data_IF_258961222629
#
_entry.id   IF_258961222629
#
_cell.length_a   1.000
_cell.length_b   1.000
_cell.length_c   1.000
_cell.angle_alpha   90.00
_cell.angle_beta   90.00
_cell.angle_gamma   90.00
#
_symmetry.space_group_name_H-M   'P 1'
#
loop_
_entity.id
_entity.type
_entity.pdbx_description
1 polymer ?
2 polymer ?
3 polymer ?
4 non-polymer ?
5 non-polymer ?
6 water ?
#
# COMPACT_ATOMS: atom_id res chain seq x y z
N UNK A 1 12.47 12.58 -25.67
CA UNK A 1 12.47 12.89 -27.10
C UNK A 1 11.16 13.50 -27.55
N UNK A 2 10.16 12.66 -27.71
CA UNK A 2 8.83 13.12 -28.10
C UNK A 2 8.15 13.50 -26.81
N UNK A 3 7.26 14.49 -26.87
CA UNK A 3 6.48 14.99 -25.72
C UNK A 3 5.61 13.86 -25.13
N UNK A 4 5.19 12.92 -25.98
CA UNK A 4 4.34 11.79 -25.62
C UNK A 4 5.12 10.65 -24.94
N UNK A 5 6.46 10.75 -24.81
CA UNK A 5 7.20 9.71 -24.09
C UNK A 5 7.24 10.15 -22.65
N UNK A 6 6.62 9.38 -21.76
CA UNK A 6 6.56 9.80 -20.36
C UNK A 6 7.82 9.46 -19.59
N UNK A 7 8.27 8.19 -19.66
CA UNK A 7 9.43 7.74 -18.90
C UNK A 7 10.29 6.77 -19.72
N UNK A 8 11.61 6.98 -19.67
CA UNK A 8 12.61 6.16 -20.39
C UNK A 8 13.71 5.75 -19.42
N UNK A 9 14.17 4.51 -19.57
CA UNK A 9 15.37 3.99 -18.90
C UNK A 9 16.25 3.42 -19.98
N UNK A 10 17.46 3.91 -20.09
CA UNK A 10 18.39 3.41 -21.09
C UNK A 10 19.61 2.90 -20.36
N UNK A 11 19.91 1.58 -20.48
CA UNK A 11 21.13 0.94 -19.96
C UNK A 11 21.41 1.27 -18.48
N UNK A 12 20.37 1.20 -17.65
CA UNK A 12 20.45 1.58 -16.25
C UNK A 12 20.92 0.45 -15.34
N UNK A 13 21.94 0.75 -14.52
CA UNK A 13 22.46 -0.12 -13.46
C UNK A 13 22.51 0.75 -12.20
N UNK A 14 22.13 0.18 -11.06
CA UNK A 14 22.16 0.93 -9.81
C UNK A 14 22.53 0.08 -8.62
N UNK A 15 23.06 0.71 -7.57
CA UNK A 15 23.46 0.03 -6.33
C UNK A 15 22.94 0.78 -5.12
N UNK A 16 22.33 0.06 -4.18
CA UNK A 16 21.99 0.60 -2.87
C UNK A 16 23.27 0.73 -2.01
N UNK A 17 24.13 -0.28 -2.08
CA UNK A 17 25.40 -0.27 -1.36
C UNK A 17 26.50 -0.24 -2.39
N UNK A 18 27.28 0.82 -2.34
CA UNK A 18 28.37 1.03 -3.26
C UNK A 18 29.32 -0.18 -3.14
N UNK A 19 29.64 -0.78 -4.27
CA UNK A 19 30.50 -1.95 -4.28
C UNK A 19 29.81 -3.27 -3.95
N UNK A 20 28.50 -3.28 -3.81
CA UNK A 20 27.79 -4.49 -3.49
C UNK A 20 27.09 -5.10 -4.67
N UNK A 21 26.02 -5.82 -4.40
CA UNK A 21 25.25 -6.44 -5.49
C UNK A 21 24.42 -5.38 -6.20
N UNK A 22 24.46 -5.22 -7.55
CA UNK A 22 23.58 -4.20 -8.17
C UNK A 22 22.12 -4.61 -7.98
N UNK A 23 21.31 -3.65 -7.57
CA UNK A 23 19.89 -3.87 -7.32
C UNK A 23 19.12 -3.92 -8.66
N UNK A 24 19.64 -3.22 -9.68
CA UNK A 24 19.09 -3.20 -11.03
C UNK A 24 20.26 -3.21 -11.96
N UNK A 25 20.19 -4.02 -13.03
CA UNK A 25 21.29 -4.18 -13.97
C UNK A 25 20.82 -4.13 -15.41
N UNK A 26 21.39 -3.20 -16.20
CA UNK A 26 21.10 -2.93 -17.62
C UNK A 26 19.59 -2.89 -17.94
N UNK A 27 18.86 -1.98 -17.27
CA UNK A 27 17.43 -1.84 -17.45
C UNK A 27 17.13 -0.91 -18.59
N UNK A 28 16.21 -1.30 -19.46
CA UNK A 28 15.79 -0.56 -20.64
C UNK A 28 14.30 -0.68 -20.82
N UNK A 29 13.63 0.46 -20.93
CA UNK A 29 12.19 0.50 -21.20
C UNK A 29 11.83 1.91 -21.59
N UNK A 30 10.72 2.04 -22.26
CA UNK A 30 10.21 3.32 -22.66
C UNK A 30 8.70 3.27 -22.49
N UNK A 31 8.13 4.19 -21.75
CA UNK A 31 6.69 4.21 -21.57
C UNK A 31 6.11 5.46 -22.19
N UNK A 32 5.15 5.28 -23.09
CA UNK A 32 4.47 6.41 -23.71
C UNK A 32 3.34 6.88 -22.81
N UNK A 33 2.99 8.16 -22.92
CA UNK A 33 1.93 8.76 -22.10
C UNK A 33 0.63 7.97 -22.21
N UNK A 34 0.05 7.66 -21.04
CA UNK A 34 -1.18 6.89 -20.93
C UNK A 34 -1.03 5.38 -20.92
N UNK A 35 0.18 4.86 -21.05
CA UNK A 35 0.34 3.40 -21.03
C UNK A 35 0.45 2.86 -19.64
N UNK A 36 0.12 1.57 -19.52
CA UNK A 36 0.26 0.83 -18.29
C UNK A 36 1.46 -0.14 -18.43
N UNK A 37 2.47 0.02 -17.58
CA UNK A 37 3.60 -0.91 -17.55
C UNK A 37 3.42 -1.77 -16.31
N UNK A 38 3.41 -3.10 -16.48
CA UNK A 38 3.37 -3.98 -15.33
C UNK A 38 4.82 -4.38 -15.00
N UNK A 39 5.20 -4.34 -13.72
CA UNK A 39 6.54 -4.73 -13.25
C UNK A 39 6.33 -5.96 -12.37
N UNK A 40 6.77 -7.10 -12.87
CA UNK A 40 6.60 -8.42 -12.25
C UNK A 40 7.92 -8.96 -11.75
N UNK A 41 7.85 -10.00 -10.92
CA UNK A 41 9.04 -10.66 -10.40
C UNK A 41 8.95 -11.04 -8.95
N UNK A 42 9.76 -12.02 -8.55
CA UNK A 42 9.77 -12.54 -7.20
C UNK A 42 10.29 -11.52 -6.18
N UNK A 43 10.13 -11.83 -4.87
CA UNK A 43 10.59 -11.01 -3.75
C UNK A 43 12.09 -10.69 -3.91
N UNK A 44 12.46 -9.43 -3.74
CA UNK A 44 13.84 -8.96 -3.86
C UNK A 44 14.34 -8.76 -5.28
N UNK A 45 13.46 -8.91 -6.31
CA UNK A 45 13.87 -8.75 -7.70
C UNK A 45 14.35 -7.33 -8.08
N UNK A 46 13.94 -6.32 -7.30
CA UNK A 46 14.30 -4.93 -7.55
C UNK A 46 13.15 -4.06 -8.04
N UNK A 47 11.89 -4.49 -7.80
CA UNK A 47 10.66 -3.78 -8.24
C UNK A 47 10.44 -2.45 -7.54
N UNK A 48 10.40 -2.43 -6.19
CA UNK A 48 10.30 -1.16 -5.42
C UNK A 48 11.52 -0.29 -5.73
N UNK A 49 12.72 -0.88 -5.82
CA UNK A 49 13.93 -0.11 -6.12
C UNK A 49 13.87 0.59 -7.47
N UNK A 50 13.23 -0.05 -8.45
CA UNK A 50 13.03 0.54 -9.78
C UNK A 50 12.18 1.84 -9.65
N UNK A 51 11.11 1.78 -8.84
CA UNK A 51 10.26 2.95 -8.58
C UNK A 51 11.06 4.02 -7.86
N UNK A 52 11.88 3.60 -6.90
CA UNK A 52 12.73 4.49 -6.14
C UNK A 52 13.68 5.24 -7.06
N UNK A 53 14.23 4.58 -8.06
CA UNK A 53 15.08 5.24 -9.01
C UNK A 53 14.31 6.33 -9.78
N UNK A 54 13.13 6.00 -10.27
CA UNK A 54 12.30 6.98 -10.99
C UNK A 54 12.02 8.19 -10.11
N UNK A 55 11.86 7.95 -8.80
CA UNK A 55 11.58 9.02 -7.85
C UNK A 55 12.81 9.81 -7.38
N UNK A 56 14.00 9.44 -7.85
CA UNK A 56 15.25 10.10 -7.46
C UNK A 56 15.76 9.75 -6.09
N UNK A 57 15.24 8.67 -5.50
CA UNK A 57 15.69 8.18 -4.18
C UNK A 57 16.92 7.27 -4.34
N UNK A 58 17.18 6.83 -5.57
CA UNK A 58 18.32 5.97 -5.90
C UNK A 58 18.87 6.42 -7.25
N UNK A 59 20.10 6.91 -7.29
CA UNK A 59 20.63 7.37 -8.57
C UNK A 59 21.36 6.22 -9.27
N UNK A 60 21.24 6.09 -10.60
CA UNK A 60 21.98 5.01 -11.29
C UNK A 60 23.49 5.27 -11.32
N UNK A 61 24.27 4.19 -11.31
CA UNK A 61 25.73 4.25 -11.43
C UNK A 61 26.07 4.46 -12.91
N UNK A 62 25.18 4.05 -13.82
CA UNK A 62 25.31 4.22 -15.28
C UNK A 62 23.94 4.20 -15.96
N UNK A 63 23.89 4.81 -17.13
CA UNK A 63 22.67 4.85 -17.90
C UNK A 63 21.91 6.12 -17.67
N UNK A 64 20.73 6.22 -18.30
CA UNK A 64 19.89 7.42 -18.27
C UNK A 64 18.45 7.12 -17.90
N UNK A 65 17.90 7.91 -16.98
CA UNK A 65 16.49 7.86 -16.59
C UNK A 65 15.93 9.25 -16.83
N UNK A 66 14.81 9.31 -17.54
CA UNK A 66 14.11 10.56 -17.78
C UNK A 66 12.63 10.34 -17.57
N UNK A 67 11.99 11.25 -16.87
CA UNK A 67 10.53 11.27 -16.69
C UNK A 67 10.04 12.70 -16.78
N UNK A 68 8.85 12.87 -17.39
CA UNK A 68 8.22 14.18 -17.53
C UNK A 68 7.28 14.42 -16.35
N UNK A 69 7.36 15.62 -15.80
CA UNK A 69 6.45 16.09 -14.77
C UNK A 69 6.49 15.50 -13.38
N UNK A 70 5.30 15.42 -12.79
CA UNK A 70 5.08 15.03 -11.40
C UNK A 70 4.73 13.55 -11.27
N UNK A 71 5.16 12.98 -10.15
CA UNK A 71 4.94 11.59 -9.80
C UNK A 71 3.99 11.53 -8.63
N UNK A 72 3.18 10.48 -8.59
CA UNK A 72 2.38 10.13 -7.44
C UNK A 72 2.72 8.67 -7.13
N UNK A 73 3.19 8.43 -5.92
CA UNK A 73 3.61 7.10 -5.49
C UNK A 73 2.67 6.49 -4.48
N UNK A 74 2.40 5.19 -4.65
CA UNK A 74 1.63 4.42 -3.69
C UNK A 74 2.55 3.34 -3.16
N UNK A 75 2.93 3.45 -1.89
CA UNK A 75 3.83 2.51 -1.21
C UNK A 75 3.22 1.12 -1.12
N UNK A 76 4.06 0.08 -1.10
CA UNK A 76 3.56 -1.28 -0.92
C UNK A 76 3.00 -1.50 0.50
N UNK A 77 3.36 -0.64 1.43
CA UNK A 77 2.81 -0.68 2.80
C UNK A 77 1.81 0.48 2.95
N UNK A 78 0.56 0.16 3.27
CA UNK A 78 -0.45 1.22 3.41
C UNK A 78 -0.23 1.97 4.73
N UNK A 79 -0.70 3.23 4.76
CA UNK A 79 -0.52 4.06 5.95
C UNK A 79 -1.58 5.13 5.99
N UNK A 80 -1.73 5.73 7.18
CA UNK A 80 -2.59 6.88 7.41
C UNK A 80 -1.87 7.82 8.32
N UNK A 81 -2.35 9.06 8.41
CA UNK A 81 -1.84 9.99 9.40
C UNK A 81 -3.08 10.37 10.23
N UNK A 82 -2.98 10.45 11.57
CA UNK A 82 -4.17 10.82 12.36
C UNK A 82 -4.88 12.04 11.76
N UNK A 83 -6.17 11.88 11.52
CA UNK A 83 -7.01 12.90 10.90
C UNK A 83 -8.22 12.26 10.26
N UNK A 84 -9.00 13.03 9.50
CA UNK A 84 -10.20 12.49 8.87
C UNK A 84 -9.88 11.59 7.67
N UNK A 85 -10.87 10.78 7.24
CA UNK A 85 -10.78 9.96 6.05
C UNK A 85 -10.55 10.92 4.86
N UNK A 86 -11.32 12.01 4.80
CA UNK A 86 -11.21 12.99 3.72
C UNK A 86 -9.79 13.55 3.64
N UNK A 87 -9.21 13.97 4.78
CA UNK A 87 -7.84 14.51 4.78
C UNK A 87 -6.82 13.43 4.38
N UNK A 88 -7.07 12.17 4.77
CA UNK A 88 -6.21 11.06 4.40
C UNK A 88 -6.21 10.82 2.89
N UNK A 89 -7.25 11.28 2.19
CA UNK A 89 -7.32 11.16 0.73
C UNK A 89 -6.75 12.38 0.00
N UNK A 90 -7.11 13.60 0.44
CA UNK A 90 -6.81 14.81 -0.32
C UNK A 90 -5.66 15.64 0.19
N UNK A 91 -5.12 15.41 1.42
CA UNK A 91 -4.06 16.27 1.96
C UNK A 91 -2.97 16.64 0.98
N UNK A 92 -2.71 17.93 0.91
CA UNK A 92 -1.67 18.53 0.09
C UNK A 92 -2.12 18.88 -1.32
N UNK A 93 -3.38 18.50 -1.67
CA UNK A 93 -4.01 18.69 -2.99
C UNK A 93 -5.32 19.45 -2.80
N UNK A 94 -5.64 20.35 -3.75
CA UNK A 94 -6.89 21.11 -3.70
C UNK A 94 -8.12 20.21 -3.82
N UNK A 95 -9.19 20.56 -3.11
CA UNK A 95 -10.42 19.81 -3.17
C UNK A 95 -11.10 20.01 -4.55
N UNK A 96 -11.57 18.91 -5.13
CA UNK A 96 -12.33 18.93 -6.37
C UNK A 96 -13.40 17.90 -6.16
N UNK A 97 -14.61 18.38 -5.97
CA UNK A 97 -15.74 17.55 -5.70
C UNK A 97 -15.87 16.33 -6.60
N UNK A 98 -15.83 16.52 -7.89
CA UNK A 98 -15.99 15.42 -8.82
C UNK A 98 -14.88 14.37 -8.79
N UNK A 99 -13.64 14.81 -8.79
CA UNK A 99 -12.50 13.91 -8.71
C UNK A 99 -12.62 13.08 -7.45
N UNK A 100 -12.86 13.75 -6.34
CA UNK A 100 -13.00 13.14 -5.03
C UNK A 100 -14.03 12.04 -5.06
N UNK A 101 -15.23 12.34 -5.55
CA UNK A 101 -16.29 11.33 -5.61
C UNK A 101 -15.88 10.16 -6.52
N UNK A 102 -15.29 10.46 -7.68
CA UNK A 102 -14.88 9.43 -8.62
C UNK A 102 -13.80 8.53 -8.03
N UNK A 103 -12.87 9.10 -7.23
CA UNK A 103 -11.82 8.30 -6.59
C UNK A 103 -12.39 7.38 -5.47
N UNK A 104 -13.25 7.93 -4.59
CA UNK A 104 -13.92 7.17 -3.51
C UNK A 104 -14.67 5.95 -4.08
N UNK A 105 -15.44 6.19 -5.16
CA UNK A 105 -16.19 5.15 -5.88
C UNK A 105 -15.26 4.06 -6.45
N UNK A 106 -14.26 4.47 -7.25
CA UNK A 106 -13.32 3.56 -7.93
C UNK A 106 -12.50 2.74 -6.95
N UNK A 107 -12.27 3.28 -5.76
CA UNK A 107 -11.51 2.59 -4.75
C UNK A 107 -12.37 1.87 -3.72
N UNK A 108 -13.64 1.77 -4.01
CA UNK A 108 -14.62 1.12 -3.14
C UNK A 108 -14.60 1.60 -1.71
N UNK A 109 -14.74 2.89 -1.52
CA UNK A 109 -14.75 3.44 -0.20
C UNK A 109 -16.11 4.04 0.15
N UNK A 110 -16.95 4.17 -0.85
CA UNK A 110 -18.32 4.69 -0.70
C UNK A 110 -19.08 4.01 0.43
N UNK A 111 -19.15 2.67 0.41
CA UNK A 111 -19.84 1.83 1.40
C UNK A 111 -19.30 2.02 2.81
N UNK A 112 -17.96 1.99 2.96
CA UNK A 112 -17.29 2.16 4.23
C UNK A 112 -17.53 3.54 4.83
N UNK A 113 -17.46 4.59 4.00
CA UNK A 113 -17.72 5.96 4.44
C UNK A 113 -19.18 6.13 4.91
N UNK A 114 -20.15 5.50 4.22
CA UNK A 114 -21.56 5.59 4.55
C UNK A 114 -21.94 4.97 5.91
N UNK A 115 -21.12 4.03 6.45
CA UNK A 115 -21.38 3.39 7.76
C UNK A 115 -21.18 4.34 8.94
N UNK A 116 -20.38 5.40 8.77
CA UNK A 116 -20.12 6.36 9.85
C UNK A 116 -21.09 7.51 9.86
N UNK A 117 -21.48 7.96 11.06
CA UNK A 117 -22.39 9.09 11.24
C UNK A 117 -21.74 10.38 10.73
N UNK A 118 -20.41 10.50 10.92
CA UNK A 118 -19.61 11.65 10.48
C UNK A 118 -19.16 11.47 9.03
N UNK A 119 -19.47 10.31 8.42
CA UNK A 119 -19.12 9.92 7.04
C UNK A 119 -17.61 10.09 6.79
N UNK A 120 -17.18 10.82 5.75
CA UNK A 120 -15.76 11.03 5.45
C UNK A 120 -15.09 12.06 6.40
N UNK A 121 -15.86 12.64 7.35
CA UNK A 121 -15.32 13.55 8.36
C UNK A 121 -14.94 12.77 9.62
N UNK A 122 -15.14 11.42 9.59
CA UNK A 122 -14.81 10.53 10.71
C UNK A 122 -13.29 10.56 10.97
N UNK A 123 -12.91 10.74 12.21
CA UNK A 123 -11.50 10.82 12.58
C UNK A 123 -10.89 9.42 12.72
N UNK A 124 -9.73 9.22 12.06
CA UNK A 124 -8.95 7.98 12.10
C UNK A 124 -7.86 8.08 13.14
N UNK A 125 -7.72 7.03 13.92
CA UNK A 125 -6.69 6.93 14.93
C UNK A 125 -7.12 6.17 16.17
N UNK A 126 -6.15 5.96 17.08
CA UNK A 126 -6.35 5.28 18.35
C UNK A 126 -7.59 5.81 19.04
N UNK A 127 -7.75 7.14 19.02
CA UNK A 127 -8.85 7.87 19.65
C UNK A 127 -10.11 8.04 18.84
N UNK A 128 -10.11 7.49 17.61
CA UNK A 128 -11.25 7.50 16.70
C UNK A 128 -11.52 6.13 16.11
N UNK A 129 -11.58 6.03 14.79
CA UNK A 129 -11.79 4.76 14.13
C UNK A 129 -10.44 4.15 13.70
N UNK A 130 -10.29 2.82 13.82
CA UNK A 130 -9.11 2.11 13.33
C UNK A 130 -9.51 1.40 12.04
N UNK A 131 -8.93 1.80 10.91
CA UNK A 131 -9.23 1.12 9.65
C UNK A 131 -8.66 -0.31 9.68
N UNK A 132 -9.33 -1.26 9.00
CA UNK A 132 -8.82 -2.61 8.82
C UNK A 132 -7.65 -2.50 7.78
N UNK A 133 -6.90 -3.58 7.58
CA UNK A 133 -5.81 -3.60 6.62
C UNK A 133 -6.28 -3.28 5.22
N UNK A 134 -7.45 -3.83 4.87
CA UNK A 134 -8.08 -3.65 3.56
C UNK A 134 -8.49 -2.21 3.34
N UNK A 135 -9.16 -1.61 4.34
CA UNK A 135 -9.58 -0.20 4.28
C UNK A 135 -8.39 0.74 4.13
N UNK A 136 -7.30 0.46 4.88
CA UNK A 136 -6.09 1.27 4.85
C UNK A 136 -5.41 1.19 3.48
N UNK A 137 -5.44 0.00 2.85
CA UNK A 137 -4.87 -0.20 1.51
C UNK A 137 -5.71 0.57 0.47
N UNK A 138 -7.06 0.57 0.60
CA UNK A 138 -7.91 1.31 -0.35
C UNK A 138 -7.76 2.83 -0.18
N UNK A 139 -7.64 3.30 1.08
CA UNK A 139 -7.47 4.73 1.29
C UNK A 139 -6.07 5.18 0.82
N UNK A 140 -5.05 4.31 0.96
CA UNK A 140 -3.70 4.67 0.50
C UNK A 140 -3.66 4.73 -1.02
N UNK A 141 -4.38 3.82 -1.70
CA UNK A 141 -4.46 3.88 -3.16
C UNK A 141 -5.25 5.16 -3.59
N UNK A 142 -6.37 5.48 -2.89
CA UNK A 142 -7.16 6.68 -3.22
C UNK A 142 -6.32 7.97 -3.09
N UNK A 143 -5.45 8.06 -2.04
CA UNK A 143 -4.54 9.20 -1.79
C UNK A 143 -3.58 9.38 -3.00
N UNK A 144 -3.01 8.27 -3.44
CA UNK A 144 -2.09 8.30 -4.57
C UNK A 144 -2.79 8.66 -5.89
N UNK A 145 -3.99 8.11 -6.12
CA UNK A 145 -4.69 8.31 -7.38
C UNK A 145 -5.39 9.66 -7.47
N UNK A 146 -5.79 10.24 -6.31
CA UNK A 146 -6.45 11.55 -6.26
C UNK A 146 -5.54 12.66 -6.74
N UNK A 147 -4.26 12.57 -6.40
CA UNK A 147 -3.27 13.57 -6.80
C UNK A 147 -3.16 13.57 -8.32
N UNK A 148 -3.20 14.76 -8.96
CA UNK A 148 -3.00 14.88 -10.40
C UNK A 148 -1.51 14.70 -10.66
N UNK A 149 -1.12 13.72 -11.47
CA UNK A 149 0.31 13.48 -11.73
C UNK A 149 0.53 13.06 -13.17
N UNK A 150 1.76 13.22 -13.66
CA UNK A 150 2.08 12.75 -15.01
C UNK A 150 2.45 11.26 -15.02
N UNK A 151 2.74 10.71 -13.85
CA UNK A 151 3.20 9.34 -13.70
C UNK A 151 2.79 8.79 -12.33
N UNK A 152 2.06 7.66 -12.34
CA UNK A 152 1.61 6.98 -11.11
C UNK A 152 2.45 5.74 -10.90
N UNK A 153 3.09 5.66 -9.73
CA UNK A 153 3.95 4.53 -9.37
C UNK A 153 3.22 3.78 -8.27
N UNK A 154 2.54 2.69 -8.67
CA UNK A 154 1.70 1.86 -7.80
C UNK A 154 2.42 0.61 -7.45
N UNK A 155 2.98 0.61 -6.24
CA UNK A 155 3.78 -0.48 -5.80
C UNK A 155 2.97 -1.52 -5.10
N UNK A 156 2.52 -2.55 -5.84
CA UNK A 156 1.70 -3.65 -5.29
C UNK A 156 0.56 -3.14 -4.37
N UNK A 157 -0.36 -2.29 -4.90
CA UNK A 157 -1.40 -1.71 -4.03
C UNK A 157 -2.46 -2.70 -3.56
N UNK A 158 -2.45 -3.91 -4.11
CA UNK A 158 -3.42 -4.94 -3.75
C UNK A 158 -2.84 -6.07 -2.90
N UNK A 159 -1.58 -5.95 -2.46
CA UNK A 159 -0.92 -6.99 -1.65
C UNK A 159 -1.65 -7.41 -0.38
N UNK A 160 -2.46 -6.50 0.19
CA UNK A 160 -3.20 -6.72 1.44
C UNK A 160 -4.72 -6.70 1.23
N UNK A 161 -5.16 -6.85 -0.04
CA UNK A 161 -6.58 -6.89 -0.37
C UNK A 161 -7.01 -8.31 -0.69
N UNK A 162 -8.28 -8.63 -0.44
CA UNK A 162 -8.82 -9.94 -0.84
C UNK A 162 -8.93 -9.91 -2.38
N UNK A 163 -8.97 -11.10 -3.03
CA UNK A 163 -8.96 -11.18 -4.49
C UNK A 163 -10.24 -10.60 -5.15
N UNK A 164 -11.41 -10.65 -4.46
CA UNK A 164 -12.65 -10.13 -5.05
C UNK A 164 -12.56 -8.60 -5.12
N UNK A 165 -12.18 -7.95 -4.01
CA UNK A 165 -11.99 -6.50 -3.98
C UNK A 165 -10.87 -6.08 -4.94
N UNK A 166 -9.78 -6.84 -4.98
CA UNK A 166 -8.64 -6.52 -5.85
C UNK A 166 -9.09 -6.43 -7.33
N UNK A 167 -9.84 -7.46 -7.81
CA UNK A 167 -10.32 -7.48 -9.21
C UNK A 167 -11.15 -6.22 -9.52
N UNK A 168 -12.11 -5.90 -8.64
CA UNK A 168 -12.98 -4.72 -8.76
C UNK A 168 -12.21 -3.41 -8.86
N UNK A 169 -11.23 -3.20 -7.99
CA UNK A 169 -10.44 -1.97 -7.95
C UNK A 169 -9.44 -1.91 -9.11
N UNK A 170 -8.85 -3.05 -9.48
CA UNK A 170 -7.95 -3.06 -10.62
C UNK A 170 -8.73 -2.60 -11.87
N UNK A 171 -9.97 -3.10 -12.02
CA UNK A 171 -10.82 -2.76 -13.15
C UNK A 171 -11.35 -1.33 -13.05
N UNK A 172 -12.00 -0.97 -11.93
CA UNK A 172 -12.62 0.35 -11.79
C UNK A 172 -11.61 1.50 -11.63
N UNK A 173 -10.51 1.29 -10.90
CA UNK A 173 -9.55 2.35 -10.67
C UNK A 173 -8.41 2.36 -11.69
N UNK A 174 -7.55 1.33 -11.67
CA UNK A 174 -6.34 1.26 -12.48
C UNK A 174 -6.67 1.23 -13.99
N UNK A 175 -7.68 0.44 -14.38
CA UNK A 175 -8.02 0.31 -15.80
C UNK A 175 -9.03 1.32 -16.28
N UNK A 176 -10.04 1.70 -15.49
CA UNK A 176 -11.04 2.64 -16.06
C UNK A 176 -10.75 4.05 -15.68
N UNK A 177 -10.84 4.38 -14.37
CA UNK A 177 -10.60 5.74 -13.91
C UNK A 177 -9.25 6.31 -14.39
N UNK A 178 -8.21 5.47 -14.38
CA UNK A 178 -6.85 5.87 -14.78
C UNK A 178 -6.49 5.49 -16.22
N UNK A 179 -7.48 5.15 -17.05
CA UNK A 179 -7.25 4.69 -18.45
C UNK A 179 -6.27 5.53 -19.28
N UNK A 180 -6.24 6.85 -19.07
CA UNK A 180 -5.30 7.61 -19.91
C UNK A 180 -4.13 8.21 -19.11
N UNK A 181 -3.86 7.64 -17.95
CA UNK A 181 -2.77 8.12 -17.12
C UNK A 181 -1.57 7.21 -17.35
N UNK A 182 -0.35 7.70 -17.19
CA UNK A 182 0.83 6.84 -17.28
C UNK A 182 0.98 6.13 -15.94
N UNK A 183 1.00 4.80 -15.97
CA UNK A 183 1.02 3.98 -14.76
C UNK A 183 2.06 2.91 -14.84
N UNK A 184 2.75 2.74 -13.73
CA UNK A 184 3.68 1.66 -13.51
C UNK A 184 3.08 0.93 -12.33
N UNK A 185 2.60 -0.26 -12.61
CA UNK A 185 1.98 -1.13 -11.63
C UNK A 185 2.88 -2.33 -11.26
N UNK A 186 3.32 -2.40 -9.98
CA UNK A 186 4.10 -3.55 -9.53
C UNK A 186 3.07 -4.67 -9.21
N UNK A 187 3.06 -5.73 -10.01
CA UNK A 187 2.14 -6.88 -9.90
C UNK A 187 2.74 -8.02 -10.69
N UNK A 188 2.53 -9.27 -10.24
CA UNK A 188 3.01 -10.45 -10.97
C UNK A 188 1.79 -11.35 -11.36
N UNK A 189 0.56 -10.82 -11.24
CA UNK A 189 -0.67 -11.54 -11.58
C UNK A 189 -0.89 -11.55 -13.07
N UNK A 190 -1.13 -12.72 -13.63
CA UNK A 190 -1.43 -12.89 -15.05
C UNK A 190 -2.69 -12.09 -15.43
N UNK A 191 -3.66 -12.01 -14.48
CA UNK A 191 -4.93 -11.29 -14.57
C UNK A 191 -4.68 -9.77 -14.83
N UNK A 192 -3.55 -9.25 -14.37
CA UNK A 192 -3.14 -7.86 -14.52
C UNK A 192 -2.28 -7.68 -15.76
N UNK A 193 -1.32 -8.59 -15.97
CA UNK A 193 -0.41 -8.57 -17.11
C UNK A 193 -1.14 -8.57 -18.45
N UNK A 194 -2.32 -9.27 -18.50
CA UNK A 194 -3.26 -9.37 -19.62
C UNK A 194 -3.64 -7.98 -20.15
N UNK A 195 -3.79 -7.01 -19.23
CA UNK A 195 -4.25 -5.64 -19.51
C UNK A 195 -3.13 -4.62 -19.73
N UNK A 196 -1.89 -4.99 -19.44
CA UNK A 196 -0.78 -4.03 -19.56
C UNK A 196 -0.37 -3.79 -21.02
N UNK A 197 0.11 -2.58 -21.31
CA UNK A 197 0.58 -2.24 -22.64
C UNK A 197 2.01 -2.77 -22.78
N UNK A 198 2.76 -2.81 -21.66
CA UNK A 198 4.13 -3.33 -21.62
C UNK A 198 4.35 -4.05 -20.32
N UNK A 199 5.25 -5.02 -20.32
CA UNK A 199 5.56 -5.81 -19.15
C UNK A 199 7.06 -5.92 -18.99
N UNK A 200 7.52 -5.73 -17.75
CA UNK A 200 8.93 -5.88 -17.39
C UNK A 200 8.98 -6.92 -16.29
N UNK A 201 9.69 -8.01 -16.54
CA UNK A 201 9.84 -9.03 -15.52
C UNK A 201 11.23 -8.94 -15.03
N UNK A 202 11.38 -8.62 -13.74
CA UNK A 202 12.70 -8.54 -13.14
C UNK A 202 13.02 -9.83 -12.44
N UNK A 203 14.29 -10.27 -12.51
CA UNK A 203 14.83 -11.41 -11.75
C UNK A 203 16.23 -11.06 -11.25
N UNK A 204 16.35 -10.93 -9.93
CA UNK A 204 17.59 -10.56 -9.23
C UNK A 204 18.25 -9.29 -9.85
N UNK A 205 17.43 -8.27 -10.10
CA UNK A 205 17.86 -7.00 -10.66
C UNK A 205 17.98 -6.93 -12.16
N UNK A 206 18.00 -8.07 -12.84
CA UNK A 206 18.12 -8.13 -14.29
C UNK A 206 16.76 -8.17 -15.00
N UNK A 207 16.73 -7.71 -16.26
CA UNK A 207 15.53 -7.75 -17.10
C UNK A 207 15.45 -9.11 -17.78
N UNK A 208 14.54 -9.97 -17.31
CA UNK A 208 14.32 -11.30 -17.85
C UNK A 208 13.31 -11.27 -18.98
N UNK A 209 12.44 -10.25 -18.98
CA UNK A 209 11.47 -10.07 -20.04
C UNK A 209 11.08 -8.61 -20.14
N UNK A 210 11.03 -8.09 -21.38
CA UNK A 210 10.51 -6.77 -21.64
C UNK A 210 9.82 -6.78 -22.99
N UNK A 211 8.50 -6.59 -22.97
CA UNK A 211 7.70 -6.62 -24.19
C UNK A 211 6.22 -6.63 -23.88
N UNK A 212 5.41 -6.98 -24.88
CA UNK A 212 3.95 -6.99 -24.80
C UNK A 212 3.43 -8.27 -24.16
N UNK A 213 2.12 -8.32 -23.85
CA UNK A 213 1.50 -9.52 -23.34
C UNK A 213 1.53 -10.66 -24.41
N UNK A 214 1.44 -10.31 -25.72
CA UNK A 214 1.49 -11.31 -26.82
C UNK A 214 2.85 -11.98 -26.83
N UNK A 215 3.92 -11.18 -26.69
CA UNK A 215 5.30 -11.66 -26.68
C UNK A 215 5.53 -12.57 -25.48
N UNK A 216 4.97 -12.21 -24.32
CA UNK A 216 5.09 -13.02 -23.10
C UNK A 216 4.36 -14.37 -23.26
N UNK A 217 3.09 -14.33 -23.73
CA UNK A 217 2.24 -15.50 -23.95
C UNK A 217 2.89 -16.46 -24.95
N UNK A 218 3.65 -15.92 -25.89
CA UNK A 218 4.35 -16.71 -26.86
C UNK A 218 5.56 -17.38 -26.27
N UNK A 219 6.01 -16.92 -25.11
CA UNK A 219 7.17 -17.49 -24.47
C UNK A 219 6.83 -18.42 -23.32
N UNK B 1 -2.80 -28.34 -13.89
CA UNK B 1 -2.54 -29.47 -13.00
C UNK B 1 -2.27 -28.99 -11.56
N UNK B 2 -3.09 -28.04 -11.10
CA UNK B 2 -3.05 -27.45 -9.75
C UNK B 2 -4.44 -27.52 -9.15
N UNK B 3 -4.54 -27.89 -7.86
CA UNK B 3 -5.82 -27.99 -7.18
C UNK B 3 -5.81 -27.50 -5.73
N UNK B 4 -6.90 -26.82 -5.32
CA UNK B 4 -7.12 -26.42 -3.94
C UNK B 4 -8.25 -27.30 -3.44
N UNK B 5 -8.16 -27.80 -2.22
CA UNK B 5 -9.19 -28.66 -1.65
C UNK B 5 -9.47 -28.34 -0.18
N UNK B 6 -10.71 -27.89 0.08
CA UNK B 6 -11.20 -27.55 1.41
C UNK B 6 -11.73 -28.80 2.10
N UNK B 7 -11.61 -28.85 3.43
CA UNK B 7 -12.06 -29.94 4.29
C UNK B 7 -12.33 -29.39 5.68
N UNK B 8 -13.09 -30.15 6.48
CA UNK B 8 -13.40 -29.79 7.86
C UNK B 8 -14.76 -29.17 8.08
N UNK B 9 -15.54 -29.04 7.01
CA UNK B 9 -16.88 -28.47 7.08
C UNK B 9 -17.89 -29.44 7.67
N UNK B 10 -19.12 -28.97 7.87
CA UNK B 10 -20.18 -29.80 8.41
C UNK B 10 -21.28 -29.05 9.12
N UNK B 11 -22.14 -29.81 9.79
CA UNK B 11 -23.30 -29.32 10.54
C UNK B 11 -22.95 -29.23 12.02
N UNK B 12 -22.97 -28.02 12.57
CA UNK B 12 -22.60 -27.74 13.97
C UNK B 12 -23.62 -26.86 14.68
N UNK B 13 -23.54 -26.75 16.01
CA UNK B 13 -24.46 -25.91 16.76
C UNK B 13 -23.87 -24.52 17.01
N UNK B 14 -24.73 -23.52 17.26
CA UNK B 14 -24.33 -22.16 17.58
C UNK B 14 -23.46 -22.16 18.85
N UNK B 15 -22.38 -21.38 18.83
CA UNK B 15 -21.46 -21.26 19.96
C UNK B 15 -20.30 -22.22 19.91
N UNK B 16 -20.37 -23.20 19.03
CA UNK B 16 -19.35 -24.22 18.80
C UNK B 16 -18.17 -23.64 18.01
N UNK B 17 -17.09 -24.43 17.88
CA UNK B 17 -15.88 -24.06 17.15
C UNK B 17 -15.56 -25.17 16.13
N UNK B 18 -14.99 -24.79 14.97
CA UNK B 18 -14.67 -25.71 13.88
C UNK B 18 -13.40 -25.24 13.18
N UNK B 19 -12.62 -26.20 12.61
CA UNK B 19 -11.39 -25.85 11.89
C UNK B 19 -11.45 -26.31 10.45
N UNK B 20 -11.24 -25.38 9.54
CA UNK B 20 -11.25 -25.67 8.11
C UNK B 20 -9.82 -25.71 7.64
N UNK B 21 -9.56 -26.55 6.64
CA UNK B 21 -8.22 -26.69 6.07
C UNK B 21 -8.33 -26.64 4.57
N UNK B 22 -7.34 -26.04 3.91
CA UNK B 22 -7.29 -25.97 2.45
C UNK B 22 -5.86 -26.24 1.97
N UNK B 23 -5.69 -27.39 1.32
CA UNK B 23 -4.40 -27.84 0.80
C UNK B 23 -4.26 -27.57 -0.69
N UNK B 24 -3.15 -26.92 -1.06
CA UNK B 24 -2.80 -26.64 -2.45
C UNK B 24 -1.94 -27.82 -2.93
N UNK B 25 -2.40 -28.50 -3.96
CA UNK B 25 -1.71 -29.65 -4.53
C UNK B 25 -1.47 -29.50 -6.03
N UNK B 26 -0.62 -30.37 -6.56
CA UNK B 26 -0.29 -30.39 -7.97
C UNK B 26 1.05 -29.74 -8.25
N UNK B 27 1.22 -29.36 -9.52
CA UNK B 27 2.43 -28.79 -10.09
C UNK B 27 2.71 -27.34 -9.63
N UNK B 28 2.82 -27.14 -8.30
CA UNK B 28 3.09 -25.86 -7.64
C UNK B 28 4.58 -25.55 -7.66
N UNK B 29 4.94 -24.32 -8.04
CA UNK B 29 6.30 -23.81 -7.96
C UNK B 29 6.35 -22.90 -6.72
N UNK B 30 5.31 -22.04 -6.55
CA UNK B 30 5.21 -21.07 -5.45
C UNK B 30 3.78 -20.59 -5.20
N UNK B 31 3.52 -20.02 -4.00
CA UNK B 31 2.21 -19.47 -3.59
C UNK B 31 2.37 -18.13 -2.89
N UNK B 32 1.61 -17.13 -3.36
CA UNK B 32 1.64 -15.81 -2.71
C UNK B 32 0.50 -15.76 -1.69
N UNK B 33 -0.48 -14.90 -1.87
CA UNK B 33 -1.58 -14.79 -0.95
C UNK B 33 -2.51 -16.02 -0.98
N UNK B 34 -3.12 -16.32 0.15
CA UNK B 34 -4.12 -17.35 0.31
C UNK B 34 -5.24 -16.76 1.14
N UNK B 35 -6.46 -17.24 0.98
CA UNK B 35 -7.54 -16.68 1.77
C UNK B 35 -8.76 -17.53 1.80
N UNK B 36 -9.64 -17.19 2.74
CA UNK B 36 -10.91 -17.84 2.96
C UNK B 36 -12.02 -16.86 2.63
N UNK B 37 -13.01 -17.35 1.90
CA UNK B 37 -14.14 -16.56 1.43
C UNK B 37 -15.38 -17.37 1.73
N UNK B 38 -16.54 -16.73 1.71
CA UNK B 38 -17.76 -17.50 1.94
C UNK B 38 -18.89 -16.91 1.13
N UNK B 39 -19.85 -17.76 0.78
CA UNK B 39 -21.03 -17.34 0.04
C UNK B 39 -22.24 -18.08 0.61
N UNK B 40 -23.28 -17.32 0.99
CA UNK B 40 -24.54 -17.87 1.50
C UNK B 40 -25.62 -17.73 0.40
N UNK B 41 -26.66 -18.61 0.34
CA UNK B 41 -27.67 -18.47 -0.72
C UNK B 41 -28.32 -17.10 -0.79
N UNK B 42 -28.43 -16.58 -2.01
CA UNK B 42 -28.98 -15.26 -2.29
C UNK B 42 -27.99 -14.13 -2.12
N UNK B 43 -26.94 -14.37 -1.32
CA UNK B 43 -25.89 -13.39 -1.00
C UNK B 43 -24.65 -13.58 -1.89
N UNK B 44 -23.85 -12.52 -2.04
CA UNK B 44 -22.64 -12.54 -2.85
C UNK B 44 -21.45 -13.06 -2.06
N UNK B 45 -20.48 -13.66 -2.77
CA UNK B 45 -19.25 -14.15 -2.13
C UNK B 45 -18.48 -12.94 -1.59
N UNK B 46 -17.92 -13.10 -0.40
CA UNK B 46 -17.13 -12.08 0.27
C UNK B 46 -15.99 -12.70 1.07
N UNK B 47 -14.93 -11.93 1.30
CA UNK B 47 -13.77 -12.38 2.06
C UNK B 47 -14.16 -12.67 3.50
N UNK B 48 -13.46 -13.62 4.10
CA UNK B 48 -13.58 -13.94 5.51
C UNK B 48 -12.24 -13.54 6.14
N UNK B 49 -11.12 -14.05 5.58
CA UNK B 49 -9.76 -13.78 6.08
C UNK B 49 -8.74 -14.05 4.99
N UNK B 50 -7.64 -13.29 4.98
CA UNK B 50 -6.58 -13.50 4.00
C UNK B 50 -5.25 -13.57 4.73
N UNK B 51 -4.25 -14.23 4.13
CA UNK B 51 -2.92 -14.38 4.72
C UNK B 51 -1.83 -14.35 3.63
N UNK B 52 -0.83 -13.47 3.80
CA UNK B 52 0.30 -13.38 2.87
C UNK B 52 1.30 -14.52 3.12
N UNK B 53 2.25 -14.74 2.18
CA UNK B 53 3.30 -15.78 2.25
C UNK B 53 4.16 -15.64 3.52
N UNK B 54 4.26 -14.40 4.01
CA UNK B 54 4.99 -13.96 5.20
C UNK B 54 4.17 -14.23 6.48
N UNK B 55 2.85 -14.40 6.34
CA UNK B 55 1.97 -14.64 7.46
C UNK B 55 1.21 -13.43 7.99
N UNK B 56 1.17 -12.30 7.21
CA UNK B 56 0.37 -11.12 7.59
C UNK B 56 -1.10 -11.42 7.31
N UNK B 57 -2.00 -11.08 8.23
CA UNK B 57 -3.42 -11.41 8.12
C UNK B 57 -4.37 -10.20 8.08
N UNK B 58 -5.61 -10.42 7.60
CA UNK B 58 -6.71 -9.46 7.60
C UNK B 58 -8.00 -10.21 7.68
N UNK B 59 -8.99 -9.65 8.35
CA UNK B 59 -10.27 -10.30 8.59
C UNK B 59 -11.42 -9.39 8.22
N UNK B 60 -12.55 -9.99 7.80
CA UNK B 60 -13.77 -9.23 7.59
C UNK B 60 -14.23 -8.80 9.01
N UNK B 61 -14.79 -7.58 9.17
CA UNK B 61 -15.28 -7.10 10.48
C UNK B 61 -16.18 -8.08 11.20
N UNK B 62 -17.09 -8.76 10.45
CA UNK B 62 -18.04 -9.75 11.00
C UNK B 62 -17.42 -10.96 11.69
N UNK B 63 -16.13 -11.28 11.42
CA UNK B 63 -15.48 -12.49 11.97
C UNK B 63 -14.30 -12.20 12.89
N UNK B 64 -13.78 -10.96 12.86
CA UNK B 64 -12.61 -10.55 13.64
C UNK B 64 -12.86 -10.84 15.11
N UNK B 65 -11.91 -11.49 15.75
CA UNK B 65 -12.02 -11.88 17.16
C UNK B 65 -12.65 -13.24 17.37
N UNK B 66 -13.32 -13.79 16.34
CA UNK B 66 -13.94 -15.10 16.44
C UNK B 66 -13.17 -16.12 15.62
N UNK B 67 -12.67 -15.69 14.44
CA UNK B 67 -11.96 -16.58 13.49
C UNK B 67 -10.50 -16.21 13.39
N UNK B 68 -9.64 -17.22 13.16
CA UNK B 68 -8.21 -17.02 12.99
C UNK B 68 -7.76 -17.76 11.74
N UNK B 69 -7.01 -17.07 10.87
CA UNK B 69 -6.45 -17.67 9.67
C UNK B 69 -4.97 -17.94 9.94
N UNK B 70 -4.47 -19.11 9.53
CA UNK B 70 -3.07 -19.49 9.72
C UNK B 70 -2.61 -20.21 8.47
N UNK B 71 -1.30 -20.30 8.31
CA UNK B 71 -0.69 -20.84 7.12
C UNK B 71 0.51 -21.73 7.43
N UNK B 72 0.67 -22.83 6.67
CA UNK B 72 1.82 -23.73 6.74
C UNK B 72 2.39 -23.86 5.33
N UNK B 73 3.47 -23.11 5.07
CA UNK B 73 4.15 -23.03 3.78
C UNK B 73 4.77 -24.34 3.32
N UNK B 74 5.25 -25.17 4.27
CA UNK B 74 5.85 -26.48 4.00
C UNK B 74 4.80 -27.42 3.39
N UNK B 75 3.54 -27.31 3.86
CA UNK B 75 2.41 -28.13 3.40
C UNK B 75 1.52 -27.42 2.37
N UNK B 76 1.84 -26.13 2.03
CA UNK B 76 1.04 -25.30 1.11
C UNK B 76 -0.45 -25.37 1.55
N UNK B 77 -0.69 -25.20 2.86
CA UNK B 77 -2.02 -25.33 3.44
C UNK B 77 -2.39 -24.09 4.25
N UNK B 78 -3.66 -23.69 4.16
CA UNK B 78 -4.20 -22.54 4.90
C UNK B 78 -5.34 -23.05 5.78
N UNK B 79 -5.43 -22.54 7.00
CA UNK B 79 -6.44 -22.98 7.97
C UNK B 79 -7.32 -21.85 8.43
N UNK B 80 -8.56 -22.19 8.77
CA UNK B 80 -9.49 -21.24 9.33
C UNK B 80 -10.07 -21.81 10.62
N UNK B 81 -9.60 -21.29 11.75
CA UNK B 81 -10.11 -21.72 13.02
C UNK B 81 -11.31 -20.85 13.29
N UNK B 82 -12.47 -21.46 13.38
CA UNK B 82 -13.69 -20.73 13.61
C UNK B 82 -14.22 -21.00 15.01
N UNK B 83 -14.31 -19.96 15.82
CA UNK B 83 -14.82 -20.06 17.17
C UNK B 83 -16.07 -19.25 17.30
N UNK B 84 -16.80 -19.51 18.35
CA UNK B 84 -18.03 -18.74 18.65
C UNK B 84 -18.97 -18.62 17.41
N UNK B 85 -19.26 -19.78 16.78
CA UNK B 85 -20.08 -19.84 15.57
C UNK B 85 -21.50 -19.33 15.78
N UNK B 86 -21.98 -18.54 14.82
CA UNK B 86 -23.32 -17.94 14.83
C UNK B 86 -24.12 -18.46 13.62
N UNK B 87 -25.49 -18.50 13.67
CA UNK B 87 -26.25 -18.94 12.48
C UNK B 87 -25.91 -18.15 11.22
N UNK B 88 -25.50 -16.86 11.37
CA UNK B 88 -25.06 -15.99 10.26
C UNK B 88 -23.76 -16.49 9.59
N UNK B 89 -23.05 -17.46 10.22
CA UNK B 89 -21.84 -18.06 9.67
C UNK B 89 -22.15 -19.20 8.68
N UNK B 90 -23.41 -19.65 8.60
CA UNK B 90 -23.82 -20.68 7.66
C UNK B 90 -23.56 -20.21 6.22
N UNK B 91 -22.73 -20.98 5.47
CA UNK B 91 -22.30 -20.64 4.11
C UNK B 91 -21.37 -21.69 3.52
N UNK B 92 -21.08 -21.54 2.22
CA UNK B 92 -20.10 -22.39 1.56
C UNK B 92 -18.82 -21.58 1.70
N UNK B 93 -17.78 -22.19 2.27
CA UNK B 93 -16.47 -21.59 2.50
C UNK B 93 -15.53 -22.00 1.38
N UNK B 94 -14.94 -20.99 0.72
CA UNK B 94 -14.05 -21.21 -0.40
C UNK B 94 -12.66 -20.75 -0.09
N UNK B 95 -11.70 -21.52 -0.56
CA UNK B 95 -10.29 -21.21 -0.42
C UNK B 95 -9.77 -20.61 -1.74
N UNK B 96 -8.91 -19.58 -1.65
CA UNK B 96 -8.26 -18.98 -2.82
C UNK B 96 -6.76 -18.97 -2.60
N UNK B 97 -5.99 -19.03 -3.69
CA UNK B 97 -4.54 -18.92 -3.65
C UNK B 97 -4.04 -18.36 -4.95
N UNK B 98 -3.00 -17.52 -4.87
CA UNK B 98 -2.31 -16.97 -6.04
C UNK B 98 -1.18 -17.95 -6.25
N UNK B 99 -1.21 -18.69 -7.36
CA UNK B 99 -0.22 -19.74 -7.58
C UNK B 99 0.60 -19.64 -8.86
N UNK B 100 1.92 -19.88 -8.73
CA UNK B 100 2.86 -19.99 -9.84
C UNK B 100 3.02 -21.48 -10.13
N UNK B 101 2.56 -21.92 -11.29
CA UNK B 101 2.68 -23.30 -11.75
C UNK B 101 4.12 -23.57 -12.18
N UNK B 102 4.55 -24.83 -12.12
CA UNK B 102 5.90 -25.28 -12.49
C UNK B 102 6.26 -25.10 -13.96
N UNK B 103 5.29 -25.23 -14.88
CA UNK B 103 5.56 -25.10 -16.34
C UNK B 103 5.63 -23.63 -16.82
N UNK B 104 5.68 -22.65 -15.88
CA UNK B 104 5.78 -21.24 -16.24
C UNK B 104 7.23 -20.74 -16.17
N UNK B 105 7.76 -20.18 -17.27
CA UNK B 105 9.14 -19.71 -17.28
C UNK B 105 9.40 -18.52 -16.38
N UNK B 106 8.35 -17.85 -15.90
CA UNK B 106 8.54 -16.70 -15.05
C UNK B 106 7.74 -16.76 -13.75
N UNK B 107 8.08 -15.88 -12.80
CA UNK B 107 7.47 -15.77 -11.49
C UNK B 107 6.11 -15.11 -11.49
N UNK B 108 5.19 -15.68 -12.24
CA UNK B 108 3.86 -15.12 -12.44
C UNK B 108 2.82 -15.98 -11.80
N UNK B 109 1.74 -15.38 -11.28
CA UNK B 109 0.69 -16.13 -10.61
C UNK B 109 -0.61 -16.10 -11.38
N UNK B 110 -1.45 -17.09 -11.09
CA UNK B 110 -2.80 -17.28 -11.59
C UNK B 110 -3.64 -17.53 -10.34
N UNK B 111 -4.89 -17.09 -10.35
CA UNK B 111 -5.81 -17.26 -9.24
C UNK B 111 -6.48 -18.62 -9.35
N UNK B 112 -6.49 -19.37 -8.24
CA UNK B 112 -7.14 -20.69 -8.11
C UNK B 112 -8.14 -20.65 -6.96
N UNK B 113 -9.23 -21.42 -7.11
CA UNK B 113 -10.27 -21.55 -6.11
C UNK B 113 -10.54 -22.99 -5.83
N UNK B 114 -10.88 -23.27 -4.59
CA UNK B 114 -11.31 -24.61 -4.19
C UNK B 114 -12.76 -24.82 -4.59
N UNK B 115 -13.25 -26.06 -4.43
CA UNK B 115 -14.63 -26.42 -4.76
C UNK B 115 -15.61 -25.88 -3.71
N UNK B 116 -15.13 -25.74 -2.47
CA UNK B 116 -15.88 -25.22 -1.34
C UNK B 116 -16.35 -26.28 -0.37
N UNK B 117 -16.51 -25.89 0.91
CA UNK B 117 -17.06 -26.76 1.94
C UNK B 117 -18.22 -26.06 2.62
N UNK B 118 -19.29 -26.80 2.86
CA UNK B 118 -20.43 -26.25 3.55
C UNK B 118 -20.19 -26.24 5.06
N UNK B 119 -20.61 -25.15 5.69
CA UNK B 119 -20.57 -24.99 7.13
C UNK B 119 -21.98 -24.57 7.48
N UNK B 120 -22.68 -25.44 8.20
CA UNK B 120 -24.04 -25.17 8.60
C UNK B 120 -24.07 -25.07 10.10
N UNK B 121 -24.51 -23.93 10.59
CA UNK B 121 -24.55 -23.68 12.01
C UNK B 121 -25.97 -23.69 12.51
N UNK B 122 -26.24 -24.66 13.37
CA UNK B 122 -27.55 -24.84 13.98
C UNK B 122 -27.76 -23.89 15.15
N UNK C 1 6.62 0.27 20.84
CA UNK C 1 7.71 -0.46 20.18
C UNK C 1 8.66 0.51 19.44
N UNK C 2 8.29 1.80 19.44
CA UNK C 2 8.98 2.91 18.77
C UNK C 2 8.78 4.15 19.66
N UNK C 3 9.84 4.97 19.81
CA UNK C 3 9.79 6.25 20.52
C UNK C 3 10.26 7.34 19.55
N UNK C 4 9.56 8.46 19.51
CA UNK C 4 9.91 9.59 18.65
C UNK C 4 10.31 10.76 19.52
N UNK C 5 11.37 11.45 19.13
CA UNK C 5 11.85 12.61 19.89
C UNK C 5 12.17 13.73 18.96
N UNK C 6 11.45 14.83 19.15
CA UNK C 6 11.68 16.03 18.35
C UNK C 6 12.71 16.89 19.04
N UNK C 7 13.41 17.69 18.24
CA UNK C 7 14.35 18.71 18.67
C UNK C 7 14.45 19.79 17.58
N UNK C 8 15.08 20.91 17.93
CA UNK C 8 15.29 22.01 17.00
C UNK C 8 14.39 23.22 17.19
N UNK C 9 13.35 23.09 18.03
CA UNK C 9 12.42 24.18 18.30
C UNK C 9 13.02 25.30 19.12
N UNK C 10 12.35 26.45 19.16
CA UNK C 10 12.81 27.59 19.94
C UNK C 10 12.31 28.93 19.47
N UNK C 11 12.96 30.01 19.95
CA UNK C 11 12.61 31.38 19.62
C UNK C 11 13.42 31.88 18.42
N UNK C 12 12.72 32.49 17.46
CA UNK C 12 13.28 33.01 16.20
C UNK C 12 12.46 34.22 15.72
N UNK C 13 13.09 35.15 15.02
CA UNK C 13 12.40 36.33 14.53
C UNK C 13 11.85 36.04 13.21
N UNK C 14 10.76 36.71 12.88
CA UNK C 14 10.10 36.60 11.62
C UNK C 14 11.06 36.70 10.43
N UNK C 15 10.91 35.82 9.47
CA UNK C 15 11.78 35.81 8.32
C UNK C 15 12.92 34.83 8.47
N UNK C 16 13.21 34.48 9.69
CA UNK C 16 14.25 33.54 10.05
C UNK C 16 13.90 32.11 9.69
N UNK C 17 14.82 31.19 9.96
CA UNK C 17 14.69 29.78 9.66
C UNK C 17 14.90 28.93 10.90
N UNK C 18 14.35 27.72 10.86
CA UNK C 18 14.47 26.73 11.92
C UNK C 18 14.48 25.35 11.27
N UNK C 19 15.23 24.40 11.84
CA UNK C 19 15.26 23.06 11.32
C UNK C 19 14.89 22.13 12.42
N UNK C 20 13.69 21.52 12.30
CA UNK C 20 13.23 20.58 13.29
C UNK C 20 13.67 19.20 12.91
N UNK C 21 14.04 18.38 13.90
CA UNK C 21 14.39 16.99 13.66
C UNK C 21 13.55 16.07 14.52
N UNK C 22 13.26 14.89 14.01
CA UNK C 22 12.48 13.89 14.74
C UNK C 22 13.21 12.55 14.62
N UNK C 23 13.73 12.06 15.74
CA UNK C 23 14.48 10.82 15.77
C UNK C 23 13.61 9.65 16.24
N UNK C 24 13.51 8.61 15.42
CA UNK C 24 12.79 7.42 15.82
C UNK C 24 13.79 6.44 16.38
N UNK C 25 13.44 5.80 17.46
CA UNK C 25 14.27 4.76 18.09
C UNK C 25 13.37 3.64 18.52
N UNK C 26 13.98 2.49 18.73
CA UNK C 26 13.31 1.26 19.14
C UNK C 26 14.22 0.10 18.85
N UNK C 27 13.65 -1.06 18.61
CA UNK C 27 14.45 -2.23 18.37
C UNK C 27 14.24 -2.79 16.99
N UNK C 28 13.01 -3.21 16.69
CA UNK C 28 12.62 -3.78 15.41
C UNK C 28 11.43 -2.99 14.88
N UNK C 29 11.67 -2.16 13.86
CA UNK C 29 10.64 -1.33 13.24
C UNK C 29 11.02 -0.81 11.83
N UNK C 30 9.99 -0.62 11.01
CA UNK C 30 10.08 -0.15 9.64
C UNK C 30 9.12 1.03 9.50
N UNK C 31 9.68 2.22 9.27
CA UNK C 31 8.94 3.46 9.10
C UNK C 31 8.33 3.46 7.70
N UNK C 32 7.02 3.71 7.61
CA UNK C 32 6.30 3.73 6.33
C UNK C 32 6.14 5.16 5.88
N UNK C 33 5.72 6.05 6.77
CA UNK C 33 5.51 7.45 6.48
C UNK C 33 5.73 8.25 7.73
N UNK C 34 6.13 9.51 7.57
CA UNK C 34 6.35 10.41 8.71
C UNK C 34 5.66 11.75 8.43
N UNK C 35 4.98 12.28 9.42
CA UNK C 35 4.31 13.55 9.29
C UNK C 35 4.65 14.53 10.39
N UNK C 36 4.50 15.82 10.09
CA UNK C 36 4.72 16.92 11.02
C UNK C 36 3.37 17.62 11.24
N UNK C 37 3.01 17.83 12.49
CA UNK C 37 1.79 18.51 12.91
C UNK C 37 2.16 19.74 13.73
N UNK C 38 1.24 20.70 13.79
CA UNK C 38 1.41 21.83 14.66
C UNK C 38 0.15 22.11 15.43
N UNK C 39 0.30 22.55 16.65
CA UNK C 39 -0.83 22.81 17.50
C UNK C 39 -0.70 24.13 18.24
N UNK C 40 -1.69 24.99 18.04
CA UNK C 40 -1.82 26.26 18.75
C UNK C 40 -2.60 25.95 20.04
N UNK C 41 -2.37 26.67 21.16
CA UNK C 41 -3.10 26.36 22.41
C UNK C 41 -4.63 26.34 22.23
N UNK C 42 -5.27 25.29 22.73
CA UNK C 42 -6.72 25.09 22.68
C UNK C 42 -7.29 24.67 21.33
N UNK C 43 -6.43 24.41 20.34
CA UNK C 43 -6.81 24.04 18.99
C UNK C 43 -6.42 22.61 18.64
N UNK C 44 -6.96 22.11 17.52
CA UNK C 44 -6.65 20.77 17.04
C UNK C 44 -5.23 20.79 16.49
N UNK C 45 -4.61 19.64 16.45
CA UNK C 45 -3.30 19.44 15.83
C UNK C 45 -3.57 19.50 14.32
N UNK C 46 -2.73 20.24 13.59
CA UNK C 46 -2.88 20.46 12.15
C UNK C 46 -1.71 19.78 11.43
N UNK C 47 -2.03 18.92 10.47
CA UNK C 47 -1.01 18.27 9.68
C UNK C 47 -0.39 19.37 8.75
N UNK C 48 0.94 19.52 8.76
CA UNK C 48 1.53 20.53 7.88
C UNK C 48 2.38 19.91 6.78
N UNK C 49 2.95 18.71 7.05
CA UNK C 49 3.80 18.04 6.05
C UNK C 49 3.84 16.55 6.29
N UNK C 50 3.91 15.78 5.22
CA UNK C 50 4.00 14.33 5.30
C UNK C 50 4.92 13.79 4.20
N UNK C 51 5.68 12.77 4.51
CA UNK C 51 6.52 12.15 3.53
C UNK C 51 6.38 10.65 3.65
N UNK C 52 6.23 9.96 2.54
CA UNK C 52 6.19 8.52 2.55
C UNK C 52 7.61 8.20 2.10
N UNK C 53 7.82 7.67 0.91
CA UNK C 53 9.18 7.51 0.47
C UNK C 53 9.30 8.40 -0.74
N UNK C 54 9.96 9.54 -0.59
CA UNK C 54 10.17 10.44 -1.70
C UNK C 54 8.95 11.08 -2.34
N UNK C 55 7.81 11.06 -1.67
CA UNK C 55 6.57 11.65 -2.10
C UNK C 55 6.22 12.50 -0.92
N UNK C 56 6.09 13.78 -1.13
CA UNK C 56 5.82 14.76 -0.07
C UNK C 56 4.52 15.52 -0.32
N UNK C 57 3.88 15.99 0.77
CA UNK C 57 2.63 16.76 0.71
C UNK C 57 2.71 17.84 1.76
N UNK C 58 2.15 19.02 1.47
CA UNK C 58 2.16 20.17 2.38
C UNK C 58 0.81 20.81 2.51
N UNK C 59 0.55 21.40 3.69
CA UNK C 59 -0.64 22.18 3.94
C UNK C 59 -0.41 23.47 3.14
N UNK C 60 -1.47 24.07 2.60
CA UNK C 60 -1.40 25.29 1.78
C UNK C 60 -0.67 26.43 2.48
N UNK C 61 -0.86 26.55 3.77
CA UNK C 61 -0.26 27.61 4.56
C UNK C 61 1.25 27.54 4.66
N UNK C 62 1.79 26.39 4.35
CA UNK C 62 3.20 26.16 4.48
C UNK C 62 3.97 25.91 3.17
N UNK C 63 3.26 25.83 2.07
CA UNK C 63 3.84 25.53 0.77
C UNK C 63 4.88 26.54 0.36
N UNK C 64 5.97 26.05 -0.20
CA UNK C 64 7.07 26.92 -0.61
C UNK C 64 7.98 27.37 0.50
N UNK C 65 7.56 27.24 1.77
CA UNK C 65 8.38 27.67 2.92
C UNK C 65 8.97 26.51 3.71
N UNK C 66 8.17 25.44 3.89
CA UNK C 66 8.61 24.27 4.67
C UNK C 66 8.93 23.12 3.74
N UNK C 67 9.93 22.32 4.12
CA UNK C 67 10.34 21.16 3.35
C UNK C 67 10.52 20.01 4.29
N UNK C 68 9.84 18.91 4.01
CA UNK C 68 10.00 17.71 4.79
C UNK C 68 11.00 16.79 4.07
N UNK C 69 11.88 16.09 4.80
CA UNK C 69 12.87 15.18 4.20
C UNK C 69 13.19 14.09 5.22
N UNK C 70 13.78 12.98 4.74
CA UNK C 70 14.16 11.81 5.55
C UNK C 70 15.63 11.46 5.46
N UNK C 71 16.21 10.99 6.58
CA UNK C 71 17.53 10.34 6.55
C UNK C 71 17.16 8.87 6.78
N UNK C 72 17.03 8.09 5.69
CA UNK C 72 16.59 6.69 5.75
C UNK C 72 17.55 5.76 6.49
N UNK C 73 18.86 6.04 6.44
CA UNK C 73 19.84 5.22 7.14
C UNK C 73 19.68 5.41 8.66
N UNK C 74 19.24 6.63 9.09
CA UNK C 74 19.15 7.06 10.50
C UNK C 74 17.77 7.08 11.16
N UNK C 75 16.67 6.68 10.45
CA UNK C 75 15.32 6.72 11.05
C UNK C 75 14.89 8.14 11.54
N UNK C 76 15.41 9.19 10.87
CA UNK C 76 15.11 10.60 11.21
C UNK C 76 14.34 11.29 10.07
N UNK C 77 13.51 12.26 10.45
CA UNK C 77 12.76 13.13 9.55
C UNK C 77 13.05 14.54 9.99
N UNK C 78 13.09 15.46 9.04
CA UNK C 78 13.35 16.85 9.29
C UNK C 78 12.26 17.74 8.74
N UNK C 79 12.17 18.94 9.33
CA UNK C 79 11.27 19.96 8.85
C UNK C 79 12.10 21.21 8.73
N UNK C 80 12.41 21.60 7.51
CA UNK C 80 13.18 22.79 7.29
C UNK C 80 12.15 23.88 7.17
N UNK C 81 12.16 24.82 8.11
CA UNK C 81 11.19 25.90 8.11
C UNK C 81 11.87 27.23 7.80
N UNK C 82 11.51 27.80 6.67
CA UNK C 82 12.07 29.03 6.16
C UNK C 82 10.99 30.11 6.07
N UNK C 83 11.40 31.38 6.06
CA UNK C 83 10.52 32.56 5.97
C UNK C 83 9.41 32.47 7.02
N UNK C 84 9.83 32.11 8.24
CA UNK C 84 8.94 31.92 9.39
C UNK C 84 8.15 33.17 9.70
N UNK C 85 6.88 32.96 10.05
CA UNK C 85 5.91 34.02 10.33
C UNK C 85 5.41 33.88 11.78
N UNK C 86 4.93 34.96 12.44
CA UNK C 86 4.38 34.80 13.81
C UNK C 86 3.31 33.72 13.95
N UNK C 87 2.43 33.55 12.93
CA UNK C 87 1.36 32.55 12.87
C UNK C 87 1.88 31.10 12.79
N UNK C 88 3.20 30.90 12.59
CA UNK C 88 3.80 29.57 12.62
C UNK C 88 4.08 29.15 14.07
N UNK C 89 3.90 30.08 15.05
CA UNK C 89 4.12 29.82 16.47
C UNK C 89 3.16 28.73 16.89
N UNK C 90 3.70 27.61 17.36
CA UNK C 90 2.90 26.47 17.80
C UNK C 90 3.82 25.43 18.38
N UNK C 91 3.24 24.37 18.95
CA UNK C 91 4.00 23.18 19.34
C UNK C 91 3.98 22.27 18.08
N UNK C 92 5.15 21.77 17.65
CA UNK C 92 5.27 20.90 16.48
C UNK C 92 5.52 19.46 16.91
N UNK C 93 4.75 18.55 16.34
CA UNK C 93 4.84 17.13 16.68
C UNK C 93 5.18 16.33 15.45
N UNK C 94 5.98 15.28 15.62
CA UNK C 94 6.14 14.37 14.50
C UNK C 94 5.24 13.15 14.79
N UNK C 95 4.85 12.47 13.75
CA UNK C 95 4.02 11.28 13.83
C UNK C 95 4.56 10.27 12.83
N UNK C 96 4.77 9.02 13.25
CA UNK C 96 5.28 7.98 12.37
C UNK C 96 4.32 6.87 12.16
N UNK C 97 4.12 6.47 10.88
CA UNK C 97 3.30 5.30 10.53
C UNK C 97 4.37 4.20 10.44
N UNK C 98 4.22 3.13 11.20
CA UNK C 98 5.25 2.10 11.32
C UNK C 98 4.68 0.68 11.29
N UNK C 99 5.47 -0.29 10.83
CA UNK C 99 5.16 -1.71 10.92
C UNK C 99 6.09 -2.26 11.98
N UNK C 100 5.50 -2.72 13.08
CA UNK C 100 6.18 -3.37 14.20
C UNK C 100 5.51 -4.77 14.34
N UNK C 101 5.23 -5.44 13.18
CA UNK C 101 4.51 -6.74 13.06
C UNK C 101 2.98 -6.56 12.91
N UNK C 102 2.48 -5.36 13.27
CA UNK C 102 1.10 -4.85 13.21
C UNK C 102 1.29 -3.39 12.81
N UNK C 103 0.26 -2.79 12.23
CA UNK C 103 0.34 -1.39 11.82
C UNK C 103 -0.04 -0.48 13.00
N UNK C 104 0.77 0.53 13.24
CA UNK C 104 0.50 1.56 14.25
C UNK C 104 1.08 2.91 13.85
N UNK C 105 0.52 4.00 14.43
CA UNK C 105 1.06 5.36 14.36
C UNK C 105 1.54 5.70 15.78
N UNK C 106 2.61 6.48 15.87
CA UNK C 106 3.23 6.94 17.13
C UNK C 106 3.36 8.44 17.07
N UNK C 107 3.15 9.12 18.21
CA UNK C 107 3.31 10.55 18.32
C UNK C 107 4.61 10.83 19.05
N UNK C 108 5.27 11.94 18.70
CA UNK C 108 6.40 12.43 19.47
C UNK C 108 5.81 13.23 20.64
N UNK C 109 6.63 13.87 21.47
CA UNK C 109 6.05 14.67 22.55
C UNK C 109 5.99 16.19 22.22
N UNK C 110 6.45 16.59 21.04
CA UNK C 110 6.35 17.98 20.61
C UNK C 110 7.49 18.92 21.00
N UNK C 111 7.66 19.97 20.20
CA UNK C 111 8.69 20.99 20.39
C UNK C 111 8.10 22.35 20.05
N UNK C 112 8.21 23.28 20.99
CA UNK C 112 7.70 24.63 20.84
C UNK C 112 8.51 25.43 19.83
N UNK C 113 7.81 26.09 18.92
CA UNK C 113 8.39 26.99 17.93
C UNK C 113 7.72 28.35 18.20
N UNK C 114 8.50 29.37 18.54
CA UNK C 114 7.96 30.70 18.80
C UNK C 114 8.56 31.71 17.84
N UNK C 115 7.74 32.33 17.03
CA UNK C 115 8.17 33.28 16.08
C UNK C 115 7.72 34.70 16.43
N UNK C 116 8.69 35.54 16.72
CA UNK C 116 8.48 36.94 17.09
C UNK C 116 8.34 37.89 15.91
N UNK C 117 7.72 39.04 16.12
CA UNK C 117 7.52 39.98 15.04
C UNK C 117 8.71 40.88 14.68
X LIG D 1 8.80 -4.13 -3.11
X LIG E 1 9.07 -7.36 -2.96
X LIG E 1 8.32 -8.01 -4.03
X LIG E 1 8.48 -6.10 -2.51
X LIG E 1 9.28 -8.27 -1.83
X LIG E 1 11.08 -5.99 -4.51
X LIG E 1 11.19 -6.56 -5.84
X LIG E 1 10.28 -4.79 -4.27
X LIG E 1 10.54 -7.08 -3.49
X LIG E 1 13.36 -4.50 -3.53
X LIG E 1 12.75 -4.04 -2.31
X LIG E 1 13.65 -3.58 -4.63
X LIG E 1 12.58 -5.79 -4.04
X LIG E 1 14.73 -5.18 -3.09
X LIG E 1 15.94 -5.21 -3.81
X LIG E 1 17.09 -5.08 -2.81
X LIG E 1 17.26 -3.72 -2.42
X LIG E 1 16.87 -5.84 -1.51
X LIG E 1 18.12 -6.32 -1.11
X LIG E 1 16.42 -4.77 -0.54
X LIG E 1 16.58 -5.03 0.86
X LIG E 1 17.21 -3.59 -1.01
X LIG E 1 16.44 -2.40 -0.69
X LIG E 1 15.15 -2.25 -0.89
X LIG E 1 14.71 -1.05 -0.50
X LIG E 1 15.77 -0.39 -0.03
X LIG E 1 16.03 0.92 0.57
X LIG E 1 15.04 1.82 0.73
X LIG E 1 17.28 1.18 0.95
X LIG E 1 18.27 0.31 0.80
X LIG E 1 18.12 -0.90 0.28
X LIG E 1 16.91 -1.31 -0.13
X LIG F 1 1.90 7.87 -27.71
#
# INVERSE_FOLDING_TARGET
>A
SLTTTEVVMENVTAFWEEGGTPVLKDINFKIERGQLLAVAGSTGAGKTSLLMMIMGELEPSEGKIKHSGRISFCSQFSWIMPGTIKENIIFGVSYDEYRYRSVIKACQLEEDISKFAEKDNIVLGEGGITLSGGQRARISLARAVYKDADLYLLDSPFGYLDVLTEKEIFESCVCKLMANKTRILVTSKMEHLKKADKILILHEGSSYFYGTFSELQNLQPDFSSKLMG
>B
QVQLQESGGGLVQAGSSLRLACAATGSIRSINNMGWYRQAPGKQRGMVAIITRVGNTDYADSVKGRFTISRDNAKNTVYLQMNSLKPEDTATYYCHAEITEQSRPFYLTDDYWGQGTQVTVSSAAAHHHHHHGAAEQKLISEEDLNGAA
>C
QVQLQESGGGLVQAGGSLRLSCAASGSTFAIIAMGWYRQAPGKQRELVAVISTGDTRYADSVKGRFTISRDNAKNTVYLQMDSLRPEDTAVYYCNAAVQVRDYRNYWGQGTQVTVSSAAAHHHHHHGAAEQKLISEEDLNGAA
>D hetero
1 MG MG
>E hetero
1 ATP PG O1G O2G O3G PB O1B O2B O3B PA O1A O2A O3A O5' C5' C4' O4' C3' O3' C2' O2' C1' N9 C8 N7 C5 C6 N6 N1 C2 N3 C4
>F hetero
1 MG MG
#
